data_IF_898756172655
#
_entry.id   IF_898756172655
#
_cell.length_a   1.000
_cell.length_b   1.000
_cell.length_c   1.000
_cell.angle_alpha   90.00
_cell.angle_beta   90.00
_cell.angle_gamma   90.00
#
_symmetry.space_group_name_H-M   'P 1'
#
loop_
_entity.id
_entity.type
_entity.pdbx_description
1 polymer ?
#
# COMPACT_ATOMS: atom_id res chain seq x y z
N UNK A 1 2.70 -10.27 -7.35
CA UNK A 1 3.56 -9.92 -6.69
C UNK A 1 4.65 -8.89 -6.16
N UNK A 2 5.10 -8.56 -8.07
CA UNK A 2 5.50 -7.23 -8.00
C UNK A 2 5.22 -6.17 -7.78
N UNK A 3 3.85 -5.92 -7.87
CA UNK A 3 2.57 -5.04 -8.02
C UNK A 3 2.65 -4.53 -6.09
N UNK A 4 2.57 -5.76 -5.97
CA UNK A 4 2.11 -5.83 -4.60
C UNK A 4 3.61 -5.42 -3.47
N UNK A 5 4.39 -5.33 -3.91
CA UNK A 5 5.98 -4.96 -3.40
C UNK A 5 6.03 -3.43 -3.33
N UNK A 6 5.61 -2.98 -5.03
CA UNK A 6 5.63 -2.17 -5.28
C UNK A 6 4.52 -1.30 -4.67
N UNK A 7 3.56 -1.03 -4.64
CA UNK A 7 2.55 -0.78 -3.59
C UNK A 7 2.65 -0.52 -2.26
N UNK A 8 3.17 -1.63 -1.66
CA UNK A 8 3.56 -1.64 -0.19
C UNK A 8 4.90 -0.70 0.15
N UNK A 9 6.26 -0.38 -0.76
CA UNK A 9 6.86 0.83 -0.45
C UNK A 9 6.76 1.90 -1.15
N UNK A 10 5.38 2.36 -1.68
CA UNK A 10 4.95 3.68 -1.85
C UNK A 10 3.92 4.04 -0.33
N UNK A 11 2.86 2.69 -0.01
CA UNK A 11 2.86 3.08 1.54
C UNK A 11 3.97 3.07 2.35
N UNK A 12 4.46 2.83 2.91
CA UNK A 12 6.17 2.94 3.57
C UNK A 12 6.44 4.59 3.48
N UNK A 13 6.87 4.88 2.15
CA UNK A 13 7.38 5.96 1.70
C UNK A 13 6.61 7.19 2.35
N UNK A 14 4.78 6.77 2.15
CA UNK A 14 3.88 7.93 2.67
C UNK A 14 3.56 8.00 4.40
N UNK A 15 3.60 7.32 4.93
CA UNK A 15 3.82 7.05 6.50
C UNK A 15 4.94 7.94 6.89
N UNK A 16 6.15 7.42 6.13
CA UNK A 16 7.25 8.30 6.79
C UNK A 16 7.79 9.92 6.17
N UNK A 17 6.92 10.24 4.93
CA UNK A 17 6.81 11.48 4.38
C UNK A 17 5.57 12.26 5.20
N UNK A 18 4.60 11.11 5.60
CA UNK A 18 3.53 11.83 6.58
C UNK A 18 4.14 12.26 8.00
N UNK A 19 5.40 11.56 9.04
CA UNK A 19 5.51 11.60 10.05
C UNK A 19 6.87 12.80 9.79
N UNK A 20 7.29 12.87 8.96
CA UNK A 20 8.66 13.87 8.86
C UNK A 20 8.44 14.94 9.33
N UNK A 21 9.09 15.94 9.76
CA UNK A 21 9.00 17.37 10.26
C UNK A 21 8.76 18.19 8.52
N UNK A 22 8.19 19.54 8.24
CA UNK A 22 7.96 20.03 8.05
C UNK A 22 9.06 20.20 6.57
N UNK A 23 8.82 20.84 5.40
CA UNK A 23 10.09 20.44 4.49
C UNK A 23 9.75 21.27 3.14
N UNK A 24 10.23 21.78 2.41
CA UNK A 24 10.18 22.27 1.08
C UNK A 24 9.52 21.62 0.40
N UNK A 25 8.86 21.53 -0.52
CA UNK A 25 8.48 20.26 -1.17
C UNK A 25 7.37 19.02 -0.45
N UNK A 26 7.51 18.77 0.54
CA UNK A 26 6.68 17.75 1.92
C UNK A 26 5.15 17.84 0.83
N UNK A 27 4.24 18.30 0.57
CA UNK A 27 3.03 18.07 0.04
C UNK A 27 2.79 18.06 -1.38
N UNK A 28 4.52 18.39 -2.25
CA UNK A 28 4.24 17.62 -3.96
C UNK A 28 4.37 15.88 -3.20
N UNK A 29 5.74 16.15 -2.13
CA UNK A 29 5.72 14.40 -2.66
C UNK A 29 4.94 13.62 -2.21
N UNK A 30 3.84 14.24 -0.92
CA UNK A 30 2.95 13.71 -0.83
C UNK A 30 1.58 13.45 -2.20
N UNK A 31 1.30 14.30 -2.74
CA UNK A 31 0.64 14.56 -4.11
C UNK A 31 1.39 13.32 -5.01
N UNK A 32 2.56 13.45 -5.12
CA UNK A 32 2.88 12.07 -6.27
C UNK A 32 2.84 10.48 -5.71
N UNK A 33 2.82 10.99 -4.15
CA UNK A 33 2.64 9.58 -3.55
C UNK A 33 1.43 9.08 -3.80
N UNK A 34 0.45 9.93 -3.35
CA UNK A 34 -0.95 9.40 -3.44
C UNK A 34 -1.18 9.54 -4.86
N UNK A 35 -0.87 9.77 -5.89
CA UNK A 35 -0.96 9.21 -7.03
C UNK A 35 -0.87 8.14 -8.00
N UNK A 36 0.37 7.77 -7.32
CA UNK A 36 1.00 5.93 -7.37
C UNK A 36 0.30 5.15 -6.48
N UNK A 37 0.24 5.93 -4.96
CA UNK A 37 -0.98 4.93 -4.49
C UNK A 37 -2.53 4.48 -5.33
N UNK A 38 -3.07 5.27 -5.59
CA UNK A 38 -4.44 5.28 -6.76
C UNK A 38 -4.22 4.27 -7.97
N UNK A 39 -3.12 3.76 -8.66
CA UNK A 39 -2.50 3.57 -9.56
C UNK A 39 -2.72 2.35 -9.38
N UNK A 40 -1.89 2.05 -8.28
CA UNK A 40 -2.14 0.52 -7.74
C UNK A 40 -2.76 0.02 -7.35
N UNK A 41 -3.84 1.00 -6.75
CA UNK A 41 -5.16 0.27 -6.14
C UNK A 41 -5.88 0.04 -7.15
N UNK A 42 -5.87 0.85 -8.10
CA UNK A 42 -6.79 0.47 -9.54
C UNK A 42 -6.47 -1.10 -9.69
N UNK A 43 -4.90 -1.73 -9.67
CA UNK A 43 -4.74 -2.32 -10.23
C UNK A 43 -4.87 -3.85 -9.02
N UNK A 44 -4.66 -3.37 -7.69
CA UNK A 44 -5.16 -4.45 -6.76
C UNK A 44 -6.76 -4.61 -6.51
N UNK A 45 -7.56 -3.52 -7.01
CA UNK A 45 -9.00 -3.95 -6.94
C UNK A 45 -9.39 -4.86 -8.36
N UNK A 46 -8.61 -4.83 -9.44
CA UNK A 46 -9.42 -5.52 -10.11
C UNK A 46 -8.35 -7.08 -10.05
N UNK A 47 -7.50 -7.43 -9.40
CA UNK A 47 -6.89 -8.58 -9.29
C UNK A 47 -7.61 -9.04 -8.17
N UNK A 48 -8.40 -8.23 -6.94
CA UNK A 48 -9.22 -8.90 -6.44
C UNK A 48 -10.35 -9.57 -6.23
N UNK A 49 -10.68 -10.33 -5.81
CA UNK A 49 -11.94 -11.33 -5.93
C UNK A 49 -13.53 -11.02 -5.17
N UNK A 50 -13.08 -9.56 -4.11
CA UNK A 50 -14.07 -8.83 -3.58
C UNK A 50 -13.82 -7.60 -3.41
N UNK A 51 -15.00 -6.23 -3.08
CA UNK A 51 -14.25 -5.41 -2.68
C UNK A 51 -13.32 -5.47 -1.66
N UNK A 52 -14.49 -6.17 -0.63
CA UNK A 52 -13.98 -6.41 1.03
C UNK A 52 -12.67 -6.98 1.21
N UNK A 53 -12.29 -8.01 -0.28
CA UNK A 53 -10.73 -8.37 -0.39
C UNK A 53 -9.91 -7.38 -0.52
N UNK A 54 -10.10 -6.41 -1.68
CA UNK A 54 -9.26 -5.24 -1.60
C UNK A 54 -8.90 -4.48 -0.45
N UNK A 55 -9.84 -4.59 0.32
CA UNK A 55 -9.88 -3.39 1.58
C UNK A 55 -9.44 -3.82 2.62
N UNK A 56 -9.12 -5.21 2.57
CA UNK A 56 -8.17 -6.49 3.43
C UNK A 56 -6.79 -6.34 3.05
N UNK A 57 -6.55 -6.26 1.16
CA UNK A 57 -5.21 -6.08 1.57
C UNK A 57 -4.63 -4.93 1.49
N UNK A 58 -5.41 -3.67 1.31
CA UNK A 58 -5.13 -2.39 1.67
C UNK A 58 -4.71 -2.03 3.23
N UNK A 59 -5.16 -2.87 3.94
CA UNK A 59 -5.38 -2.77 5.80
C UNK A 59 -3.75 -3.72 5.81
N UNK A 60 -3.91 -4.76 5.32
CA UNK A 60 -2.44 -5.42 5.68
C UNK A 60 -1.05 -4.63 5.33
N UNK A 61 -1.10 -4.01 4.20
CA UNK A 61 -0.49 -3.31 3.22
C UNK A 61 0.31 -2.06 4.46
N UNK A 62 -0.57 -1.61 5.07
CA UNK A 62 -0.96 -0.51 6.05
C UNK A 62 -0.09 -1.44 7.30
N UNK A 63 -0.60 -2.83 7.57
CA UNK A 63 0.17 -3.21 8.72
C UNK A 63 1.70 -3.93 8.80
N UNK A 64 1.78 -3.87 7.76
CA UNK A 64 3.20 -4.59 7.09
C UNK A 64 3.94 -3.40 7.23
N UNK A 65 3.64 -2.02 6.14
CA UNK A 65 4.09 -0.84 6.48
C UNK A 65 4.39 -0.07 7.92
N UNK A 66 3.86 -0.43 8.81
CA UNK A 66 3.81 -0.35 10.50
C UNK A 66 4.21 -1.31 10.98
N UNK A 67 4.69 -2.34 10.50
CA UNK A 67 5.37 -3.33 11.34
C UNK A 67 4.87 -4.09 12.37
N UNK A 68 3.29 -4.32 11.99
CA UNK A 68 2.25 -4.64 12.95
C UNK A 68 2.22 -6.31 12.42
N UNK A 69 2.38 -6.25 11.08
CA UNK A 69 2.49 -7.49 10.64
C UNK A 69 3.96 -8.28 9.55
N UNK A 70 4.29 -9.03 9.31
CA UNK A 70 5.16 -9.66 8.51
C UNK A 70 4.62 -9.77 7.25
N UNK A 71 6.19 -9.59 6.20
CA UNK A 71 5.73 -9.51 4.58
C UNK A 71 4.86 -10.86 4.67
N UNK A 72 5.32 -11.70 4.83
CA UNK A 72 4.69 -13.63 4.77
C UNK A 72 3.37 -13.45 5.16
N UNK A 73 2.95 -12.49 6.09
CA UNK A 73 1.39 -12.61 6.05
C UNK A 73 0.72 -12.16 5.34
N UNK A 74 1.30 -10.28 4.94
CA UNK A 74 0.72 -9.82 3.62
C UNK A 74 0.71 -10.80 2.24
N UNK A 75 1.65 -11.61 1.98
CA UNK A 75 1.96 -12.09 0.90
C UNK A 75 0.29 -13.14 1.14
N UNK A 76 0.58 -13.91 2.15
CA UNK A 76 -0.36 -14.82 2.46
C UNK A 76 -2.01 -14.44 2.09
N UNK A 77 -2.48 -13.27 2.84
CA UNK A 77 -3.48 -12.70 2.63
C UNK A 77 -3.49 -12.02 1.00
N UNK A 78 -2.36 -11.70 0.60
CA UNK A 78 -2.60 -11.39 -1.31
C UNK A 78 -3.30 -12.36 -1.87
N UNK A 79 -2.87 -13.55 -1.52
CA UNK A 79 -2.81 -14.92 -2.52
C UNK A 79 -4.41 -15.34 -2.31
N UNK A 80 -4.51 -15.32 -1.57
CA UNK A 80 -6.11 -15.52 -0.63
C UNK A 80 -7.44 -14.90 -1.11
N UNK A 81 -6.89 -13.76 -1.70
CA UNK A 81 -7.46 -12.10 -1.65
C UNK A 81 -7.77 -11.96 -3.19
N UNK A 82 -6.82 -12.62 -4.15
CA UNK A 82 -6.73 -12.36 -5.26
C UNK A 82 -6.98 -13.51 -6.65
N UNK A 83 -7.37 -13.34 -7.37
CA UNK A 83 -7.93 -14.47 -8.90
C UNK A 83 -6.73 -14.90 -9.06
#
# INVERSE_FOLDING_TARGET
MEELRRYVDVVKKNIETMKAPDYEGKERDLENQQEQLEQYERYLKAESISPEGFDRIVDAAVGYASKDISFSELEEMYNQLTK
#
